data_IF_568613040055
#
_entry.id   IF_568613040055
#
_cell.length_a   1.000
_cell.length_b   1.000
_cell.length_c   1.000
_cell.angle_alpha   90.00
_cell.angle_beta   90.00
_cell.angle_gamma   90.00
#
_symmetry.space_group_name_H-M   'P 1'
#
loop_
_entity.id
_entity.type
_entity.pdbx_description
1 polymer ?
#
# COMPACT_ATOMS: atom_id res chain seq x y z
N UNK A 1 26.95 -4.82 49.97
CA UNK A 1 25.58 -5.41 49.38
C UNK A 1 25.57 -6.06 48.26
N UNK A 2 25.60 -7.19 48.03
CA UNK A 2 25.25 -7.84 46.62
C UNK A 2 24.05 -8.36 46.04
N UNK A 3 24.22 -7.76 44.82
CA UNK A 3 22.84 -7.94 44.34
C UNK A 3 22.65 -9.71 43.80
N UNK A 4 21.35 -10.24 43.83
CA UNK A 4 21.30 -11.74 43.52
C UNK A 4 21.35 -11.08 41.45
N UNK A 5 21.75 -12.45 41.47
CA UNK A 5 21.83 -12.43 39.63
C UNK A 5 20.40 -13.34 39.53
N UNK A 6 19.65 -12.79 38.33
CA UNK A 6 18.58 -13.52 37.81
C UNK A 6 18.91 -14.65 37.54
N UNK A 7 18.42 -15.71 37.49
CA UNK A 7 18.99 -17.06 36.69
C UNK A 7 17.73 -17.24 35.61
N UNK A 8 18.63 -17.27 34.15
CA UNK A 8 17.80 -17.24 32.88
C UNK A 8 16.85 -18.54 33.05
N UNK A 9 15.91 -18.87 32.89
CA UNK A 9 15.08 -19.84 33.50
C UNK A 9 15.34 -21.13 32.15
N UNK A 10 14.91 -22.48 32.83
CA UNK A 10 16.18 -23.80 31.63
C UNK A 10 15.30 -23.33 30.37
N UNK A 11 16.22 -23.83 29.46
CA UNK A 11 15.62 -24.11 28.04
C UNK A 11 14.65 -25.59 28.24
N UNK A 12 13.51 -25.59 27.93
CA UNK A 12 13.23 -27.11 27.50
C UNK A 12 13.39 -27.70 26.66
N UNK A 13 13.96 -28.17 26.75
CA UNK A 13 14.38 -29.04 25.09
C UNK A 13 12.91 -29.67 24.33
N UNK A 14 13.04 -29.00 23.15
CA UNK A 14 11.45 -29.50 22.20
C UNK A 14 11.53 -30.81 21.84
N UNK A 15 10.39 -31.55 22.89
CA UNK A 15 10.81 -32.93 22.33
C UNK A 15 10.07 -32.81 20.97
N UNK A 16 10.52 -34.41 20.26
CA UNK A 16 10.67 -34.25 19.03
C UNK A 16 9.01 -35.04 18.62
N UNK A 17 8.63 -35.28 19.18
CA UNK A 17 6.69 -35.70 19.77
C UNK A 17 5.94 -34.56 18.73
N UNK A 18 6.33 -33.11 19.40
CA UNK A 18 5.39 -32.17 19.16
C UNK A 18 5.27 -32.07 17.47
N UNK A 19 6.58 -32.19 17.10
CA UNK A 19 6.59 -32.02 15.44
C UNK A 19 5.88 -33.13 14.30
N UNK A 20 5.61 -34.20 14.73
CA UNK A 20 4.97 -35.50 14.21
C UNK A 20 3.55 -35.18 14.32
N UNK A 21 3.25 -34.25 15.09
CA UNK A 21 1.73 -34.31 15.23
C UNK A 21 0.99 -32.72 14.21
N UNK A 22 2.03 -32.19 13.86
CA UNK A 22 2.03 -31.20 12.81
C UNK A 22 1.39 -31.65 11.67
N UNK A 23 2.59 -32.74 11.17
CA UNK A 23 2.44 -33.14 10.16
C UNK A 23 1.22 -34.33 9.66
N UNK A 24 0.75 -34.61 10.71
CA UNK A 24 -0.47 -35.47 10.78
C UNK A 24 -1.49 -34.92 10.51
N UNK A 25 -2.12 -34.21 10.78
CA UNK A 25 -3.37 -33.27 10.15
C UNK A 25 -3.88 -32.37 9.10
N UNK A 26 -4.34 -32.42 8.43
CA UNK A 26 -4.93 -31.43 6.98
C UNK A 26 -4.74 -32.77 5.96
N UNK A 27 -5.84 -33.40 5.87
CA UNK A 27 -6.38 -33.88 4.54
C UNK A 27 -8.13 -32.79 4.38
N UNK A 28 -7.26 -31.45 3.60
CA UNK A 28 -8.88 -31.31 2.90
C UNK A 28 -8.67 -31.54 1.81
N UNK A 29 -9.85 -31.98 0.96
CA UNK A 29 -10.17 -32.50 -0.13
C UNK A 29 -10.53 -30.64 -0.83
N UNK A 30 -9.24 -29.86 -1.46
CA UNK A 30 -9.55 -28.79 -2.06
C UNK A 30 -9.80 -29.10 -3.71
N UNK A 31 -11.60 -29.36 -4.49
CA UNK A 31 -11.70 -29.71 -5.33
C UNK A 31 -11.51 -27.73 -6.44
N UNK A 32 -10.79 -28.03 -7.84
CA UNK A 32 -10.38 -27.33 -8.17
C UNK A 32 -11.35 -25.81 -8.28
N UNK A 33 -10.93 -24.84 -7.41
CA UNK A 33 -12.11 -23.84 -7.50
C UNK A 33 -11.18 -23.48 -8.76
N UNK A 34 -11.97 -23.15 -9.85
CA UNK A 34 -12.19 -22.60 -11.29
C UNK A 34 -11.24 -21.40 -10.88
N UNK A 35 -10.56 -21.28 -11.53
CA UNK A 35 -10.37 -19.46 -11.80
C UNK A 35 -10.58 -18.10 -12.24
N UNK A 36 -11.63 -18.03 -11.29
CA UNK A 36 -12.39 -16.71 -12.50
C UNK A 36 -11.24 -16.00 -13.00
N UNK A 37 -11.99 -15.68 -13.99
CA UNK A 37 -11.18 -14.30 -15.11
C UNK A 37 -10.58 -13.09 -14.14
N UNK A 38 -8.92 -13.70 -13.89
CA UNK A 38 -8.53 -12.12 -13.21
C UNK A 38 -8.94 -11.41 -14.46
N UNK A 39 -9.91 -9.55 -13.58
CA UNK A 39 -9.92 -8.81 -14.22
C UNK A 39 -8.67 -8.02 -14.60
N UNK A 40 -8.39 -7.85 -15.73
CA UNK A 40 -7.44 -7.10 -16.77
C UNK A 40 -6.51 -6.36 -15.79
N UNK A 41 -5.58 -6.58 -14.81
CA UNK A 41 -5.08 -6.00 -14.21
C UNK A 41 -4.90 -4.38 -14.68
N UNK A 42 -5.67 -3.80 -14.98
CA UNK A 42 -5.05 -1.64 -15.49
C UNK A 42 -3.71 -1.47 -14.25
N UNK A 43 -2.69 -2.59 -14.93
CA UNK A 43 -1.38 -1.65 -14.40
C UNK A 43 -1.34 -0.69 -14.08
N UNK A 44 -1.36 -0.44 -12.69
CA UNK A 44 -0.90 1.05 -12.53
C UNK A 44 0.58 1.32 -12.24
N UNK A 45 0.42 2.02 -13.73
CA UNK A 45 1.88 2.65 -14.40
C UNK A 45 2.13 3.80 -13.76
N UNK A 46 3.11 3.64 -12.33
CA UNK A 46 3.68 4.57 -11.56
C UNK A 46 5.16 5.60 -12.57
N UNK A 47 4.56 6.92 -12.81
CA UNK A 47 5.84 7.91 -13.32
C UNK A 47 6.25 8.65 -12.27
N UNK A 48 7.21 9.02 -12.28
CA UNK A 48 7.66 10.15 -11.66
C UNK A 48 8.53 11.36 -12.18
N UNK A 49 8.14 12.52 -12.51
CA UNK A 49 8.18 13.54 -13.25
C UNK A 49 8.92 14.43 -12.08
N UNK A 50 9.83 15.32 -13.04
CA UNK A 50 10.86 15.96 -12.29
C UNK A 50 9.90 17.34 -12.10
N UNK A 51 9.41 18.29 -11.20
CA UNK A 51 8.96 19.70 -11.27
C UNK A 51 10.12 20.54 -10.78
N UNK A 52 9.58 21.87 -10.93
CA UNK A 52 10.82 23.12 -10.23
C UNK A 52 9.76 23.14 -8.62
N UNK A 53 10.47 23.24 -7.75
CA UNK A 53 10.48 23.42 -6.66
C UNK A 53 9.41 24.70 -6.12
N UNK A 54 9.69 25.51 -7.08
CA UNK A 54 8.39 26.57 -6.91
C UNK A 54 6.79 26.00 -7.04
N UNK A 55 6.94 25.10 -8.16
CA UNK A 55 5.95 24.48 -8.54
C UNK A 55 5.01 23.63 -7.75
N UNK A 56 5.99 22.89 -7.14
CA UNK A 56 5.49 22.36 -6.05
C UNK A 56 5.50 22.42 -4.39
N UNK A 57 5.70 24.24 -4.58
CA UNK A 57 5.65 25.10 -3.29
C UNK A 57 3.90 25.58 -3.65
N UNK A 58 3.74 25.95 -4.68
CA UNK A 58 2.33 26.32 -5.09
C UNK A 58 1.04 25.28 -5.03
N UNK A 59 1.60 24.27 -5.66
CA UNK A 59 0.75 22.69 -5.37
C UNK A 59 0.06 22.99 -4.12
N UNK A 60 1.56 23.08 -2.92
CA UNK A 60 1.02 22.70 -1.57
C UNK A 60 0.20 23.95 -0.87
N UNK A 61 0.95 25.28 -1.08
CA UNK A 61 -0.21 26.57 -0.64
C UNK A 61 -1.62 26.26 -1.22
N UNK A 62 -1.81 26.04 -2.75
CA UNK A 62 -3.69 25.29 -2.81
C UNK A 62 -4.27 24.85 -1.86
N UNK A 63 -3.44 23.80 -1.96
CA UNK A 63 -3.81 22.58 -0.87
C UNK A 63 -4.24 22.96 0.61
N UNK A 64 -2.99 23.76 0.89
CA UNK A 64 -3.44 24.03 2.82
C UNK A 64 -4.68 24.89 2.29
N UNK A 65 -4.87 26.16 1.42
CA UNK A 65 -6.14 27.39 1.41
C UNK A 65 -7.56 26.17 0.80
N UNK A 66 -7.34 25.40 0.74
CA UNK A 66 -8.70 24.32 0.60
C UNK A 66 -8.79 24.02 2.14
N UNK A 67 -10.29 23.73 2.05
CA UNK A 67 -11.50 23.52 3.42
C UNK A 67 -10.69 21.78 3.92
N UNK A 68 -10.32 21.59 5.36
CA UNK A 68 -9.85 20.22 5.69
C UNK A 68 -10.54 19.64 5.31
N UNK A 69 -11.80 19.38 5.12
CA UNK A 69 -12.40 18.43 4.44
C UNK A 69 -12.51 17.86 2.69
N UNK A 70 -11.56 19.04 1.92
CA UNK A 70 -11.70 18.32 0.30
C UNK A 70 -10.19 18.52 0.23
N UNK A 71 -9.26 18.11 1.25
CA UNK A 71 -7.72 18.21 0.95
C UNK A 71 -7.22 17.12 0.75
N UNK A 72 -7.19 16.97 -1.25
CA UNK A 72 -6.47 16.42 -1.94
C UNK A 72 -5.26 15.81 -1.99
N UNK A 73 -4.92 14.52 -2.00
CA UNK A 73 -3.55 14.50 -2.32
C UNK A 73 -2.69 15.26 -3.40
N UNK A 74 -1.72 15.52 -3.29
CA UNK A 74 -0.90 15.85 -4.26
C UNK A 74 -0.61 15.57 -5.53
N UNK A 75 -1.13 13.94 -5.55
CA UNK A 75 -1.10 12.52 -6.78
C UNK A 75 -2.74 13.25 -7.64
N UNK A 76 -3.50 13.24 -6.29
CA UNK A 76 -5.23 13.48 -7.04
C UNK A 76 -5.24 15.11 -7.27
N UNK A 77 -4.53 16.21 -7.13
CA UNK A 77 -4.49 17.22 -7.47
C UNK A 77 -3.72 17.45 -9.03
N UNK A 78 -2.81 16.63 -9.26
CA UNK A 78 -2.02 16.47 -10.47
C UNK A 78 -2.95 15.75 -11.62
N UNK A 79 -3.54 14.71 -10.85
CA UNK A 79 -4.39 13.82 -12.15
C UNK A 79 -5.39 14.80 -12.56
N UNK A 80 -6.15 15.52 -11.49
CA UNK A 80 -7.31 16.49 -11.65
C UNK A 80 -6.96 17.42 -12.64
N UNK A 81 -6.10 17.73 -12.26
CA UNK A 81 -5.41 19.59 -13.00
C UNK A 81 -5.08 18.84 -14.36
N UNK A 82 -4.21 17.92 -15.06
CA UNK A 82 -4.47 16.69 -15.96
C UNK A 82 -5.22 16.38 -16.67
N UNK A 83 -6.08 15.90 -16.25
CA UNK A 83 -7.47 15.51 -17.13
C UNK A 83 -8.13 16.87 -17.26
N UNK A 84 -8.35 18.37 -16.35
CA UNK A 84 -8.87 19.21 -16.93
C UNK A 84 -8.78 19.80 -18.30
N UNK A 85 -7.40 20.00 -17.80
CA UNK A 85 -6.35 20.73 -19.15
C UNK A 85 -6.50 19.58 -20.44
N UNK A 86 -6.65 18.37 -20.23
CA UNK A 86 -6.81 17.53 -21.67
C UNK A 86 -8.29 17.47 -22.15
N UNK A 87 -8.80 18.22 -21.29
CA UNK A 87 -10.85 18.28 -21.44
C UNK A 87 -10.62 19.77 -22.35
N UNK A 88 -10.03 20.60 -21.82
CA UNK A 88 -10.03 21.59 -21.91
C UNK A 88 -9.34 22.00 -23.31
N UNK A 89 -8.36 21.29 -23.83
CA UNK A 89 -7.74 21.05 -25.15
C UNK A 89 -8.38 20.27 -26.10
N UNK A 90 -9.36 19.09 -25.50
CA UNK A 90 -10.64 18.65 -26.64
C UNK A 90 -12.06 19.44 -26.70
N UNK A 91 -11.83 20.65 -26.18
CA UNK A 91 -13.48 21.31 -26.46
C UNK A 91 -12.46 22.22 -27.75
N UNK A 92 -12.67 22.09 -29.17
CA UNK A 92 -12.58 22.60 -29.57
C UNK A 92 -12.63 24.19 -29.71
N UNK A 93 -11.85 24.90 -29.51
CA UNK A 93 -12.15 26.94 -29.91
C UNK A 93 -12.98 26.63 -31.09
N UNK A 94 -13.97 26.64 -31.17
CA UNK A 94 -15.07 27.39 -32.48
C UNK A 94 -15.27 29.12 -32.24
#
# INVERSE_FOLDING_TARGET
MKKPKIGLPPVRAIATSMQEMINKGGSVLTEPIASAPEPEEDKLKSFTFKIYESELAQIREIQQALPKRDRISIHDFVVAAVKSKIEQERKPTT
#
